data_IF_912025748109
#
_entry.id   IF_912025748109
#
_cell.length_a   1.000
_cell.length_b   1.000
_cell.length_c   1.000
_cell.angle_alpha   90.00
_cell.angle_beta   90.00
_cell.angle_gamma   90.00
#
_symmetry.space_group_name_H-M   'P 1'
#
loop_
_entity.id
_entity.type
_entity.pdbx_description
1 polymer ?
#
# COMPACT_ATOMS: atom_id res chain seq x y z
N UNK A 1 -19.18 -1.92 -27.04
CA UNK A 1 -19.96 -2.09 -26.27
C UNK A 1 -19.02 -1.20 -25.38
N UNK A 2 -19.45 0.51 -25.01
CA UNK A 2 -18.41 1.13 -24.27
C UNK A 2 -18.99 1.18 -23.08
N UNK A 3 -18.30 0.54 -22.02
CA UNK A 3 -18.53 0.97 -20.50
C UNK A 3 -18.16 2.18 -20.43
N UNK A 4 -19.44 3.18 -20.60
CA UNK A 4 -18.76 5.05 -20.42
C UNK A 4 -18.77 4.79 -18.65
N UNK A 5 -18.13 5.54 -18.84
CA UNK A 5 -17.38 5.97 -16.88
C UNK A 5 -18.66 6.52 -16.47
N UNK A 6 -19.98 6.56 -16.98
CA UNK A 6 -20.99 7.42 -16.37
C UNK A 6 -21.81 6.43 -14.72
N UNK A 7 -21.61 4.95 -14.97
CA UNK A 7 -22.22 4.01 -13.73
C UNK A 7 -21.50 3.92 -12.95
N UNK A 8 -19.81 4.10 -12.97
CA UNK A 8 -18.90 4.16 -11.87
C UNK A 8 -19.08 5.43 -11.25
N UNK A 9 -19.52 6.21 -11.71
CA UNK A 9 -19.67 7.57 -10.55
C UNK A 9 -20.65 7.47 -9.28
N UNK A 10 -21.19 6.71 -9.57
CA UNK A 10 -23.00 6.64 -8.97
C UNK A 10 -22.59 5.63 -7.56
N UNK A 11 -21.35 4.78 -8.09
CA UNK A 11 -20.70 3.58 -7.11
C UNK A 11 -19.95 3.61 -6.30
N UNK A 12 -20.43 4.01 -4.94
CA UNK A 12 -18.80 3.31 -4.17
C UNK A 12 -18.99 1.88 -3.81
N UNK A 13 -17.29 1.83 -5.35
CA UNK A 13 -16.88 0.41 -5.13
C UNK A 13 -16.18 -0.01 -3.30
N UNK A 14 -16.37 0.52 -2.66
CA UNK A 14 -15.84 0.39 -0.98
C UNK A 14 -16.77 0.15 -0.04
N UNK A 15 -17.87 0.56 -0.54
CA UNK A 15 -19.09 -0.28 -0.28
C UNK A 15 -19.97 -1.29 -0.47
N UNK A 16 -19.81 -2.49 0.36
CA UNK A 16 -20.31 -3.41 0.00
C UNK A 16 -20.22 -4.60 0.64
N UNK A 17 -20.43 -5.79 0.60
CA UNK A 17 -20.25 -7.32 1.65
C UNK A 17 -19.55 -8.37 0.57
N UNK A 18 -18.77 -9.17 1.40
CA UNK A 18 -17.99 -10.70 0.86
C UNK A 18 -19.12 -11.41 0.58
N UNK A 19 -19.15 -11.70 -0.87
CA UNK A 19 -20.32 -12.90 -1.17
C UNK A 19 -18.97 -14.48 -1.57
N UNK A 20 -20.52 -15.18 -1.22
CA UNK A 20 -19.52 -16.81 -2.20
C UNK A 20 -19.98 -16.96 -3.17
N UNK A 21 -19.15 -17.45 -4.25
CA UNK A 21 -18.94 -17.18 -5.72
C UNK A 21 -18.80 -18.57 -5.86
N UNK A 22 -19.83 -19.46 -6.34
CA UNK A 22 -20.12 -20.70 -6.74
C UNK A 22 -19.22 -21.00 -8.21
N UNK A 23 -18.58 -20.20 -8.52
CA UNK A 23 -17.93 -20.23 -9.97
C UNK A 23 -16.30 -20.56 -9.81
N UNK A 24 -15.81 -21.20 -10.17
CA UNK A 24 -14.21 -21.91 -10.81
C UNK A 24 -13.44 -20.05 -9.71
N UNK A 25 -12.25 -20.18 -9.26
CA UNK A 25 -11.53 -19.11 -9.36
C UNK A 25 -11.08 -18.84 -10.51
N UNK A 26 -10.88 -17.82 -10.83
CA UNK A 26 -10.25 -17.19 -12.10
C UNK A 26 -8.41 -18.16 -12.35
N UNK A 27 -8.19 -17.92 -11.36
CA UNK A 27 -6.32 -18.49 -11.38
C UNK A 27 -6.46 -19.68 -10.67
N UNK A 28 -6.66 -20.94 -10.84
CA UNK A 28 -6.79 -21.95 -9.63
C UNK A 28 -5.40 -22.17 -8.81
N UNK A 29 -5.21 -22.90 -7.35
CA UNK A 29 -4.21 -22.98 -6.95
C UNK A 29 -2.94 -23.50 -7.58
N UNK A 30 -2.00 -22.67 -7.62
CA UNK A 30 -0.95 -23.37 -8.41
C UNK A 30 -0.41 -22.99 -10.13
N UNK A 31 -1.79 -22.70 -10.14
CA UNK A 31 -1.89 -21.56 -11.68
C UNK A 31 -0.11 -21.26 -12.22
N UNK A 32 0.11 -20.00 -11.17
CA UNK A 32 1.11 -19.22 -11.89
C UNK A 32 2.24 -19.78 -10.77
N UNK A 33 3.86 -19.93 -11.74
CA UNK A 33 4.60 -20.48 -11.23
C UNK A 33 5.83 -19.33 -10.61
N UNK A 34 5.18 -18.62 -10.52
CA UNK A 34 5.79 -17.17 -10.03
C UNK A 34 5.65 -16.57 -8.24
N UNK A 35 4.36 -17.50 -7.83
CA UNK A 35 3.96 -17.04 -6.59
C UNK A 35 5.26 -17.43 -5.31
N UNK A 36 5.96 -16.68 -5.08
CA UNK A 36 6.93 -16.92 -3.92
C UNK A 36 6.38 -17.78 -2.72
N UNK A 37 7.41 -18.40 -2.55
CA UNK A 37 6.75 -19.56 -1.30
C UNK A 37 6.20 -18.98 -0.30
N UNK A 38 6.57 -17.56 0.40
CA UNK A 38 5.98 -17.22 1.73
C UNK A 38 4.47 -17.30 1.47
N UNK A 39 4.19 -16.33 0.08
CA UNK A 39 3.07 -16.49 -0.32
C UNK A 39 2.04 -17.37 -0.91
N UNK A 40 2.37 -18.38 -0.65
CA UNK A 40 2.19 -19.85 -1.67
C UNK A 40 1.08 -20.55 -0.13
N UNK A 41 0.09 -20.55 -0.06
CA UNK A 41 -0.71 -21.32 1.10
C UNK A 41 -1.09 -22.74 0.83
N UNK A 42 -1.22 -22.26 -0.85
CA UNK A 42 -1.76 -23.85 -1.40
C UNK A 42 -0.12 -24.88 -1.16
N UNK A 43 0.80 -24.52 -1.62
CA UNK A 43 2.17 -24.97 -1.22
C UNK A 43 2.49 -25.34 -0.26
N UNK A 44 2.05 -24.44 0.76
CA UNK A 44 2.62 -24.84 2.63
C UNK A 44 1.27 -25.33 2.88
N UNK A 45 0.57 -26.00 2.16
CA UNK A 45 0.22 -27.16 2.99
C UNK A 45 -1.33 -26.97 3.58
N UNK A 46 -2.70 -25.26 3.05
CA UNK A 46 -3.21 -25.47 3.54
C UNK A 46 -4.54 -26.25 3.13
N UNK A 47 -5.61 -27.10 3.59
CA UNK A 47 -6.11 -27.92 3.44
C UNK A 47 -7.49 -27.17 2.80
N UNK A 48 -7.90 -26.00 3.50
CA UNK A 48 -8.72 -25.01 3.19
C UNK A 48 -9.23 -24.33 2.09
N UNK A 49 -9.83 -24.16 0.66
CA UNK A 49 -9.73 -23.49 -0.06
C UNK A 49 -11.34 -22.08 -0.36
N UNK A 50 -11.90 -22.63 0.66
CA UNK A 50 -13.21 -21.35 0.20
C UNK A 50 -12.74 -20.25 0.15
N UNK A 51 -11.90 -19.53 0.75
CA UNK A 51 -11.17 -18.37 0.74
C UNK A 51 -11.23 -17.98 -0.84
N UNK A 52 -10.74 -18.42 -1.51
CA UNK A 52 -10.71 -18.43 -3.25
C UNK A 52 -11.61 -17.84 -3.57
N UNK A 53 -12.87 -18.56 -2.88
CA UNK A 53 -14.43 -18.47 -3.17
C UNK A 53 -15.07 -17.28 -2.86
N UNK A 54 -13.86 -16.29 -2.39
CA UNK A 54 -15.16 -15.01 -2.08
C UNK A 54 -14.75 -13.76 -3.01
N UNK A 55 -15.90 -13.14 -3.31
CA UNK A 55 -16.11 -11.95 -4.27
C UNK A 55 -16.70 -10.85 -3.55
N UNK A 56 -16.16 -9.57 -3.63
CA UNK A 56 -16.27 -8.41 -3.17
C UNK A 56 -17.72 -7.73 -4.24
N UNK A 57 -18.32 -7.75 -3.78
CA UNK A 57 -19.80 -7.08 -4.14
C UNK A 57 -20.32 -5.68 -3.42
N UNK A 58 -20.24 -5.07 -4.16
CA UNK A 58 -20.89 -3.16 -3.78
C UNK A 58 -22.07 -3.15 -4.19
N UNK A 59 -22.48 -2.81 -3.11
CA UNK A 59 -24.00 -2.36 -2.96
C UNK A 59 -24.73 -1.93 -4.29
N UNK A 60 -24.42 -1.07 -5.10
CA UNK A 60 -24.93 -0.05 -6.04
C UNK A 60 -24.61 -0.58 -7.53
N UNK A 61 -23.21 -1.56 -7.44
CA UNK A 61 -22.75 -2.36 -8.51
C UNK A 61 -22.20 -3.26 -9.07
N UNK A 62 -21.81 -3.68 -9.78
CA UNK A 62 -21.14 -5.49 -9.88
C UNK A 62 -20.12 -5.20 -10.63
N UNK A 63 -18.89 -5.47 -10.07
CA UNK A 63 -17.59 -5.62 -10.86
C UNK A 63 -17.32 -6.56 -11.43
N UNK A 64 -17.04 -6.18 -12.91
CA UNK A 64 -16.41 -7.45 -13.64
C UNK A 64 -15.65 -8.49 -13.02
N UNK A 65 -15.79 -9.98 -13.84
CA UNK A 65 -15.13 -10.58 -13.03
C UNK A 65 -13.42 -10.71 -13.61
N UNK A 66 -13.60 -9.97 -15.17
CA UNK A 66 -12.13 -10.36 -15.67
C UNK A 66 -11.58 -8.89 -16.18
N UNK A 67 -11.10 -8.10 -14.77
CA UNK A 67 -10.41 -6.67 -15.97
C UNK A 67 -8.67 -7.72 -15.25
N UNK A 68 -7.82 -7.83 -16.34
CA UNK A 68 -6.42 -8.27 -16.50
C UNK A 68 -5.28 -6.91 -16.28
N UNK A 69 -5.46 -6.61 -15.02
CA UNK A 69 -4.76 -5.07 -14.57
C UNK A 69 -3.28 -5.82 -14.28
N UNK A 70 -2.10 -5.81 -15.17
CA UNK A 70 -0.70 -5.67 -14.93
C UNK A 70 -0.43 -5.02 -14.07
N UNK A 71 -0.46 -4.99 -12.61
CA UNK A 71 0.24 -3.75 -12.13
C UNK A 71 2.00 -3.91 -12.00
N UNK A 72 3.13 -3.33 -12.67
CA UNK A 72 4.08 -2.99 -11.95
C UNK A 72 3.76 -2.59 -10.56
N UNK A 73 3.92 -3.40 -9.49
CA UNK A 73 4.00 -2.61 -7.68
C UNK A 73 5.30 -2.24 -7.60
N UNK A 74 5.76 -1.21 -7.48
CA UNK A 74 7.35 -0.68 -7.61
C UNK A 74 7.17 -0.85 -5.32
N UNK A 75 8.17 -1.47 -4.57
CA UNK A 75 8.55 -1.64 -3.57
C UNK A 75 8.55 -0.73 -3.04
N UNK A 76 7.87 0.24 -2.03
CA UNK A 76 7.94 1.56 -0.78
C UNK A 76 8.96 1.50 -0.11
N UNK A 77 9.59 2.08 0.92
CA UNK A 77 9.31 3.48 0.65
C UNK A 77 10.08 4.07 -0.05
N UNK A 78 9.65 5.42 -1.22
CA UNK A 78 9.73 6.27 -1.76
C UNK A 78 10.20 7.55 -0.91
N UNK A 79 10.32 7.53 0.47
CA UNK A 79 10.36 9.12 1.23
C UNK A 79 12.66 8.71 1.04
N UNK A 80 12.87 9.46 0.98
CA UNK A 80 14.11 9.89 1.20
C UNK A 80 14.41 9.55 2.85
N UNK A 81 15.75 8.43 2.40
CA UNK A 81 16.15 8.35 4.26
C UNK A 81 17.17 9.44 3.86
N UNK A 82 17.91 9.96 5.53
CA UNK A 82 18.69 10.51 5.54
C UNK A 82 19.66 10.07 7.17
N UNK A 83 21.09 10.36 7.04
CA UNK A 83 21.64 10.34 7.70
C UNK A 83 22.29 11.24 8.69
N UNK A 84 22.11 11.54 9.92
CA UNK A 84 22.35 12.49 11.11
C UNK A 84 23.04 11.53 12.07
N UNK A 85 23.60 12.62 12.68
CA UNK A 85 24.90 11.81 13.82
C UNK A 85 23.93 12.22 14.69
N UNK A 86 24.12 11.50 16.35
CA UNK A 86 23.75 11.93 17.10
C UNK A 86 24.72 12.45 17.59
N UNK A 87 24.04 12.74 19.24
CA UNK A 87 25.01 13.29 20.42
C UNK A 87 26.80 12.59 20.81
N UNK A 88 27.03 11.69 20.45
CA UNK A 88 27.74 10.56 20.30
C UNK A 88 28.71 10.31 19.14
N UNK A 89 27.95 10.82 18.25
CA UNK A 89 29.12 10.84 16.80
C UNK A 89 28.64 9.63 16.35
N UNK A 90 27.64 8.59 16.10
CA UNK A 90 26.77 7.51 15.61
C UNK A 90 26.06 8.06 14.74
N UNK A 91 26.06 7.44 13.10
CA UNK A 91 24.94 8.05 11.93
C UNK A 91 23.64 6.79 12.60
N UNK A 92 22.66 7.88 12.36
CA UNK A 92 21.89 7.64 12.71
C UNK A 92 20.32 8.13 11.32
N UNK A 93 19.91 6.76 11.07
CA UNK A 93 19.28 6.85 9.81
C UNK A 93 17.68 7.40 10.55
N UNK A 94 17.43 8.22 9.73
CA UNK A 94 15.49 9.65 9.65
C UNK A 94 15.11 9.20 8.57
N UNK A 95 13.73 9.51 8.77
CA UNK A 95 12.73 9.12 7.31
C UNK A 95 12.60 11.04 7.26
N UNK A 96 13.10 11.18 6.23
CA UNK A 96 12.48 12.66 5.28
C UNK A 96 11.27 12.58 5.27
N UNK A 97 9.97 13.39 5.63
CA UNK A 97 8.65 13.63 5.46
C UNK A 97 8.83 14.38 4.21
N UNK A 98 9.54 15.50 4.37
CA UNK A 98 9.34 16.81 3.25
C UNK A 98 10.00 16.30 2.10
N UNK A 99 10.49 15.08 1.61
CA UNK A 99 11.50 14.95 0.38
C UNK A 99 11.20 13.13 -0.22
N UNK A 100 10.49 13.26 -1.38
CA UNK A 100 10.11 11.98 -2.09
C UNK A 100 11.56 11.47 -2.76
N UNK A 101 11.92 10.73 -3.11
CA UNK A 101 13.47 10.00 -3.31
C UNK A 101 13.57 10.45 -4.97
N UNK A 102 14.55 11.30 -4.95
CA UNK A 102 14.65 11.86 -6.56
C UNK A 102 14.77 10.99 -7.88
N UNK A 103 15.46 9.49 -7.65
CA UNK A 103 15.49 8.44 -8.61
C UNK A 103 14.02 8.24 -9.31
N UNK A 104 12.94 8.34 -8.21
CA UNK A 104 11.44 7.91 -8.72
C UNK A 104 10.99 8.52 -9.58
N UNK A 105 11.43 10.25 -9.82
CA UNK A 105 10.93 10.85 -11.03
C UNK A 105 11.16 10.45 -12.17
N UNK A 106 12.04 9.50 -12.45
CA UNK A 106 12.34 9.20 -13.87
C UNK A 106 11.88 7.49 -13.94
N UNK A 107 11.46 6.75 -12.81
CA UNK A 107 10.51 5.68 -13.13
C UNK A 107 9.03 6.06 -13.68
N UNK A 108 8.69 7.26 -12.81
CA UNK A 108 7.14 7.35 -13.35
C UNK A 108 6.81 7.93 -14.34
N UNK A 109 7.72 8.71 -15.02
CA UNK A 109 7.65 9.76 -15.82
C UNK A 109 6.73 9.87 -17.52
N UNK A 110 7.03 8.02 -17.45
CA UNK A 110 6.34 7.49 -18.77
C UNK A 110 5.31 6.32 -18.78
N UNK A 111 5.11 6.45 -17.23
CA UNK A 111 3.85 5.39 -16.96
C UNK A 111 2.62 5.80 -17.31
N UNK A 112 1.68 5.06 -17.92
CA UNK A 112 -0.23 5.33 -18.02
C UNK A 112 -0.10 5.38 -16.44
N UNK A 113 -0.49 4.26 -15.52
CA UNK A 113 -1.10 3.88 -14.72
C UNK A 113 0.17 4.06 -13.43
N UNK A 114 -0.16 4.19 -12.33
CA UNK A 114 0.48 4.42 -11.49
C UNK A 114 -0.05 4.55 -9.77
N UNK A 115 0.55 3.33 -8.61
CA UNK A 115 -0.38 2.69 -8.05
C UNK A 115 0.90 2.56 -6.78
N UNK A 116 0.20 3.78 -5.63
CA UNK A 116 0.98 3.74 -4.45
C UNK A 116 0.36 3.50 -3.32
N UNK A 117 0.95 2.60 -2.51
CA UNK A 117 1.02 2.38 -0.98
C UNK A 117 2.30 2.44 -0.45
N UNK A 118 2.03 2.92 1.20
CA UNK A 118 2.92 2.65 2.29
C UNK A 118 2.90 2.00 3.20
N UNK A 119 1.25 1.93 3.60
CA UNK A 119 0.63 1.23 4.90
C UNK A 119 1.69 0.69 5.57
N UNK A 120 1.98 -0.17 5.36
CA UNK A 120 2.76 -1.26 6.38
C UNK A 120 3.95 -1.32 7.07
N UNK A 121 4.67 -0.10 6.39
CA UNK A 121 5.71 0.48 7.07
C UNK A 121 5.49 2.08 8.36
N UNK A 122 4.22 2.51 8.66
CA UNK A 122 3.99 3.48 9.66
C UNK A 122 3.10 2.57 10.83
N UNK A 123 4.11 1.52 11.24
CA UNK A 123 3.96 1.17 12.55
C UNK A 123 4.86 1.70 13.65
N UNK A 124 4.05 1.52 14.95
CA UNK A 124 5.06 2.40 15.88
C UNK A 124 6.47 1.83 15.88
N UNK A 125 6.56 0.66 16.13
CA UNK A 125 7.99 -0.53 16.22
C UNK A 125 8.94 -0.22 14.96
N UNK A 126 8.31 -0.05 13.93
CA UNK A 126 9.06 0.31 12.38
C UNK A 126 9.72 1.54 12.45
N UNK A 127 8.99 2.45 12.98
CA UNK A 127 8.92 3.88 12.93
C UNK A 127 9.72 4.42 14.66
N UNK A 128 10.28 3.68 15.28
CA UNK A 128 11.41 4.09 16.13
C UNK A 128 10.21 4.64 17.49
N UNK A 129 9.15 3.65 17.56
CA UNK A 129 8.16 4.93 17.77
C UNK A 129 7.98 6.01 17.98
N UNK A 130 8.02 7.06 17.18
CA UNK A 130 8.22 8.02 16.99
C UNK A 130 9.33 9.01 17.01
N UNK A 131 10.28 8.13 18.03
CA UNK A 131 11.57 9.11 18.50
C UNK A 131 12.66 9.18 17.57
N UNK A 132 13.26 10.54 17.15
CA UNK A 132 14.31 10.75 16.58
C UNK A 132 14.38 10.33 15.57
N UNK A 133 13.41 10.23 14.72
CA UNK A 133 13.08 9.26 13.70
C UNK A 133 12.59 10.54 12.33
N UNK A 134 11.94 11.04 12.73
CA UNK A 134 11.05 11.86 11.19
C UNK A 134 11.88 12.85 11.39
N UNK A 135 12.12 13.32 10.07
CA UNK A 135 13.02 14.14 10.41
C UNK A 135 12.28 16.02 8.89
N UNK A 136 11.97 16.96 8.88
CA UNK A 136 11.70 17.82 8.07
C UNK A 136 12.68 19.19 7.82
N UNK A 137 13.14 19.47 6.68
CA UNK A 137 14.39 19.82 6.63
C UNK A 137 16.11 19.41 7.23
N UNK A 138 16.30 20.36 8.53
CA UNK A 138 17.26 20.29 9.18
C UNK A 138 16.67 19.68 10.29
N UNK A 139 15.87 19.56 10.74
CA UNK A 139 14.75 19.49 12.02
C UNK A 139 14.79 18.07 12.56
N UNK A 140 15.24 17.16 13.36
CA UNK A 140 15.20 15.72 13.45
C UNK A 140 13.81 15.98 14.45
N UNK A 141 12.80 15.23 14.65
CA UNK A 141 11.65 15.42 15.72
C UNK A 141 12.23 14.24 16.96
N UNK A 142 12.35 14.85 18.06
CA UNK A 142 12.99 14.33 19.39
C UNK A 142 11.14 13.43 19.52
N UNK A 143 10.03 13.69 19.39
CA UNK A 143 9.10 12.63 19.16
C UNK A 143 7.85 13.54 18.48
N UNK A 144 7.46 12.35 17.55
CA UNK A 144 6.71 12.50 16.89
C UNK A 144 5.36 11.54 16.59
N UNK A 145 4.32 11.68 16.47
CA UNK A 145 3.23 10.38 16.36
C UNK A 145 3.24 10.19 15.07
N UNK A 146 2.70 8.62 14.82
CA UNK A 146 2.98 7.96 13.85
C UNK A 146 2.16 8.41 12.63
N UNK A 147 0.95 9.12 13.58
CA UNK A 147 -0.26 9.38 12.83
C UNK A 147 -0.29 10.69 12.07
N UNK A 148 0.36 12.04 12.79
CA UNK A 148 1.15 12.83 12.16
C UNK A 148 1.98 13.29 11.20
N UNK A 149 3.07 12.32 11.95
CA UNK A 149 4.15 11.71 10.71
C UNK A 149 3.55 11.39 9.33
N UNK A 150 2.47 10.51 9.39
CA UNK A 150 1.92 9.70 8.00
C UNK A 150 1.30 10.69 7.13
N UNK A 151 0.46 11.71 8.14
CA UNK A 151 -0.28 13.03 7.25
C UNK A 151 0.44 13.71 6.62
N UNK A 152 1.82 14.36 7.61
CA UNK A 152 2.71 14.97 6.37
C UNK A 152 3.29 14.34 5.42
N UNK A 153 3.99 13.35 5.43
CA UNK A 153 4.27 12.01 4.19
C UNK A 153 3.24 12.31 3.01
N UNK A 154 1.89 12.27 3.52
CA UNK A 154 0.99 12.09 2.52
C UNK A 154 0.62 13.50 1.99
N UNK A 155 1.01 14.62 2.25
CA UNK A 155 0.67 15.91 1.97
C UNK A 155 2.48 15.80 1.05
N UNK A 156 3.25 15.82 1.39
CA UNK A 156 4.14 15.77 0.59
C UNK A 156 4.35 14.70 -0.44
N UNK A 157 3.71 13.56 -0.80
CA UNK A 157 3.31 13.10 -1.58
C UNK A 157 2.23 13.52 -2.61
N UNK A 158 1.66 14.13 -1.74
CA UNK A 158 0.39 14.82 -2.80
C UNK A 158 1.24 15.96 -3.65
N UNK A 159 1.78 17.10 -2.92
CA UNK A 159 2.15 17.98 -3.66
C UNK A 159 3.19 17.66 -4.57
N UNK A 160 3.86 16.31 -4.40
CA UNK A 160 4.88 15.71 -5.37
C UNK A 160 4.05 15.38 -6.96
N UNK A 161 2.92 14.47 -6.38
CA UNK A 161 2.27 14.22 -7.57
C UNK A 161 1.92 15.10 -8.38
N UNK A 162 1.05 16.29 -7.90
CA UNK A 162 0.48 17.34 -8.84
C UNK A 162 1.86 18.09 -9.17
N UNK A 163 3.01 18.34 -8.89
CA UNK A 163 4.10 18.59 -9.56
C UNK A 163 4.96 17.90 -10.12
N UNK A 164 5.16 16.44 -10.29
CA UNK A 164 5.78 15.56 -10.84
C UNK A 164 5.09 14.70 -12.03
N UNK A 165 3.83 14.32 -12.13
CA UNK A 165 3.19 13.68 -12.84
C UNK A 165 2.52 14.09 -13.86
N UNK A 166 2.07 14.33 -14.98
CA UNK A 166 1.07 14.79 -15.67
C UNK A 166 0.03 13.67 -15.89
N UNK A 167 -0.70 14.42 -15.41
CA UNK A 167 -2.19 13.75 -14.88
C UNK A 167 -3.61 13.66 -16.10
N UNK A 168 -2.96 14.31 -17.31
CA UNK A 168 -3.73 13.99 -18.49
C UNK A 168 -2.99 13.08 -19.15
N UNK A 169 -2.08 12.37 -18.87
CA UNK A 169 -1.56 10.75 -19.26
C UNK A 169 -1.49 9.89 -18.68
N UNK A 170 -1.35 10.41 -17.46
CA UNK A 170 -1.17 9.20 -16.04
C UNK A 170 -2.17 9.21 -15.00
N UNK A 171 -2.90 7.68 -14.72
CA UNK A 171 -3.63 7.60 -13.88
C UNK A 171 -2.85 7.15 -12.75
N UNK A 172 -3.03 7.84 -11.23
CA UNK A 172 -2.74 7.73 -10.28
C UNK A 172 -3.74 6.98 -9.42
N UNK A 173 -3.28 6.49 -8.40
CA UNK A 173 -4.28 5.45 -7.54
C UNK A 173 -3.02 5.26 -6.35
N UNK A 174 -3.84 5.47 -5.08
CA UNK A 174 -2.98 4.98 -3.96
C UNK A 174 -4.20 4.58 -2.82
N UNK A 175 -3.30 2.69 -2.80
CA UNK A 175 -3.86 2.13 -1.88
C UNK A 175 -3.82 2.05 -0.80
N UNK A 176 -5.29 1.94 -0.21
CA UNK A 176 -5.23 2.19 1.51
C UNK A 176 -4.53 1.20 2.54
N UNK A 177 -4.71 1.07 3.92
CA UNK A 177 -4.27 0.25 4.84
C UNK A 177 -4.39 -1.32 4.43
N UNK A 178 -3.66 -2.09 4.30
CA UNK A 178 -4.13 -3.26 4.79
C UNK A 178 -4.01 -3.72 6.18
N UNK A 179 -5.04 -4.36 6.67
CA UNK A 179 -5.00 -4.29 7.39
C UNK A 179 -4.39 -6.09 7.73
N UNK A 180 -4.06 -5.86 9.44
CA UNK A 180 -3.18 -7.20 9.82
C UNK A 180 -4.30 -7.73 10.70
N UNK A 181 -4.42 -9.19 10.43
CA UNK A 181 -5.26 -9.87 11.59
C UNK A 181 -4.30 -10.59 12.32
N UNK A 182 -4.80 -11.11 13.76
CA UNK A 182 -4.17 -11.76 14.74
C UNK A 182 -4.91 -12.87 14.93
N UNK A 183 -4.32 -13.77 15.64
CA UNK A 183 -5.27 -15.34 16.30
C UNK A 183 -4.82 -14.65 17.73
N UNK A 184 -6.18 -15.24 18.71
CA UNK A 184 -5.61 -15.41 20.01
C UNK A 184 -5.50 -14.02 20.61
N UNK A 185 -6.21 -12.54 20.02
CA UNK A 185 -5.71 -11.56 20.34
C UNK A 185 -4.94 -10.27 19.39
N UNK A 186 -5.12 -8.81 19.53
CA UNK A 186 -4.23 -8.23 18.86
C UNK A 186 -2.53 -7.95 19.11
N UNK A 187 -1.91 -7.38 18.48
CA UNK A 187 -0.63 -7.61 18.67
C UNK A 187 0.04 -7.38 19.98
N UNK A 188 -0.40 -6.17 20.42
CA UNK A 188 -0.36 -5.66 21.83
C UNK A 188 -0.42 -6.62 22.83
N UNK A 189 -1.64 -7.79 22.50
CA UNK A 189 -1.90 -8.42 23.52
C UNK A 189 -1.85 -9.94 23.29
N UNK A 190 -0.62 -10.34 22.92
CA UNK A 190 0.10 -11.66 22.69
C UNK A 190 -0.43 -12.62 21.15
N UNK A 191 -1.32 -11.29 20.56
CA UNK A 191 -2.24 -12.51 19.22
C UNK A 191 -0.71 -12.83 18.42
N UNK A 192 -0.65 -13.75 17.38
CA UNK A 192 0.15 -13.92 16.76
C UNK A 192 -0.61 -13.85 15.31
N UNK A 193 0.22 -12.98 14.19
CA UNK A 193 -0.04 -13.25 12.93
C UNK A 193 0.20 -14.39 12.11
#
# INVERSE_FOLDING_TARGET
MDFTSKELTSCDIFDGSWVFDDSEPIYPPGYFPFVEDKFNCYKNGRPASGFLRHRWQPHGCSIPRSVPVVTCELRFPHFSCASVLDGYGKRKETLRLDMIQRSITKIYKNADIVIFNTGHWWTHQKTNEGKDYFQEGNRVYERLEVKEAYTKALHTWADWVDSNVNTTKTRVFFVGYSSSHFTKGAWNAGGQC
#
